data_IF_214369528600
#
_entry.id   IF_214369528600
#
_cell.length_a   1.000
_cell.length_b   1.000
_cell.length_c   1.000
_cell.angle_alpha   90.00
_cell.angle_beta   90.00
_cell.angle_gamma   90.00
#
_symmetry.space_group_name_H-M   'P 1'
#
loop_
_entity.id
_entity.type
_entity.pdbx_description
1 polymer ?
#
# COMPACT_ATOMS: atom_id res chain seq x y z
N UNK A 1 -17.09 -68.01 -3.59
CA UNK A 1 -17.00 -66.92 -4.33
C UNK A 1 -17.35 -65.64 -3.36
N UNK A 2 -17.12 -65.58 -2.15
CA UNK A 2 -15.56 -64.54 -1.93
C UNK A 2 -15.68 -63.74 -3.31
N UNK A 3 -15.39 -62.05 -2.69
CA UNK A 3 -15.03 -61.61 -1.21
C UNK A 3 -15.71 -60.19 -1.77
N UNK A 4 -16.53 -59.90 -0.94
CA UNK A 4 -17.12 -58.15 -0.18
C UNK A 4 -15.75 -57.02 -0.05
N UNK A 5 -15.66 -56.45 -0.46
CA UNK A 5 -14.53 -55.15 -0.26
C UNK A 5 -15.03 -54.38 -1.24
N UNK A 6 -15.02 -52.84 -0.49
CA UNK A 6 -15.06 -52.09 1.10
C UNK A 6 -15.60 -50.81 0.48
N UNK A 7 -16.51 -50.28 1.72
CA UNK A 7 -16.69 -49.33 1.65
C UNK A 7 -15.62 -47.88 2.42
N UNK A 8 -14.89 -47.25 1.85
CA UNK A 8 -14.41 -46.03 2.46
C UNK A 8 -14.70 -44.90 1.36
N UNK A 9 -15.09 -44.29 3.24
CA UNK A 9 -15.01 -43.06 4.09
C UNK A 9 -14.45 -42.07 3.39
N UNK A 10 -15.21 -41.17 3.15
CA UNK A 10 -14.68 -40.07 3.21
C UNK A 10 -13.85 -39.29 4.80
N UNK A 11 -12.71 -38.64 4.36
CA UNK A 11 -11.96 -38.04 5.41
C UNK A 11 -11.27 -37.27 4.59
N UNK A 12 -11.20 -35.82 4.76
CA UNK A 12 -10.68 -34.74 4.53
C UNK A 12 -9.33 -34.78 5.65
N UNK A 13 -7.74 -34.73 5.24
CA UNK A 13 -7.23 -34.49 6.13
C UNK A 13 -5.34 -34.50 4.84
N UNK A 14 -5.26 -33.73 4.01
CA UNK A 14 -3.84 -33.26 3.89
C UNK A 14 -3.58 -32.07 3.06
N UNK A 15 -2.94 -31.26 3.44
CA UNK A 15 -2.22 -30.19 4.15
C UNK A 15 -2.23 -29.17 4.92
N UNK A 16 -1.24 -29.66 5.99
CA UNK A 16 -1.11 -27.83 7.11
C UNK A 16 0.09 -28.85 7.97
N UNK A 17 1.20 -28.02 7.43
CA UNK A 17 2.25 -28.26 8.50
C UNK A 17 3.81 -27.80 7.61
N UNK A 18 3.78 -26.71 6.82
CA UNK A 18 5.60 -26.22 6.62
C UNK A 18 4.87 -24.64 7.39
N UNK A 19 4.57 -24.20 8.01
CA UNK A 19 4.67 -22.68 8.47
C UNK A 19 5.71 -22.74 9.61
N UNK A 20 6.70 -22.82 9.57
CA UNK A 20 7.99 -23.07 10.53
C UNK A 20 8.02 -21.31 10.46
N UNK A 21 7.61 -20.98 12.15
CA UNK A 21 8.13 -19.56 12.36
C UNK A 21 9.26 -19.57 12.18
N UNK A 22 10.08 -18.68 10.92
CA UNK A 22 11.57 -17.99 11.25
C UNK A 22 11.42 -16.45 11.64
N UNK A 23 11.60 -16.81 12.92
CA UNK A 23 11.53 -15.35 13.71
C UNK A 23 13.03 -14.52 13.80
N UNK A 24 13.76 -14.81 12.55
CA UNK A 24 14.75 -14.14 12.26
C UNK A 24 15.42 -13.47 11.08
N UNK A 25 14.39 -12.81 10.27
CA UNK A 25 14.45 -12.34 9.89
C UNK A 25 14.66 -10.99 10.18
N UNK A 26 15.63 -10.13 10.08
CA UNK A 26 15.71 -8.51 10.28
C UNK A 26 14.64 -7.97 9.03
N UNK A 27 12.83 -7.32 10.69
CA UNK A 27 12.18 -6.61 9.80
C UNK A 27 12.43 -5.64 8.41
N UNK A 28 12.29 -5.86 7.26
CA UNK A 28 12.80 -4.78 6.53
C UNK A 28 11.86 -3.80 7.13
N UNK A 29 11.80 -2.70 6.90
CA UNK A 29 11.14 -1.26 6.70
C UNK A 29 10.21 -1.41 5.61
N UNK A 30 9.17 -0.85 5.38
CA UNK A 30 8.30 -0.60 4.03
C UNK A 30 9.30 0.05 3.03
N UNK A 31 10.07 1.17 3.07
CA UNK A 31 11.15 1.90 1.99
C UNK A 31 11.77 0.95 1.88
N UNK A 32 12.40 -0.26 2.52
CA UNK A 32 13.23 -1.11 1.93
C UNK A 32 12.82 -1.98 1.30
N UNK A 33 11.62 -3.04 1.39
CA UNK A 33 10.71 -3.59 0.89
C UNK A 33 10.40 -3.50 -0.44
N UNK A 34 9.86 -1.85 -0.64
CA UNK A 34 9.42 -1.19 -1.44
C UNK A 34 10.90 -1.22 -2.82
N UNK A 35 11.98 -0.86 -1.98
CA UNK A 35 13.43 -0.73 -3.13
C UNK A 35 13.76 -1.61 -3.37
N UNK A 36 13.35 -3.04 -2.70
CA UNK A 36 13.42 -4.58 -3.31
C UNK A 36 12.64 -4.63 -4.33
N UNK A 37 11.49 -4.49 -4.45
CA UNK A 37 10.25 -5.15 -4.95
C UNK A 37 10.90 -4.48 -6.69
N UNK A 38 10.93 -2.52 -6.68
CA UNK A 38 11.22 -1.95 -7.92
C UNK A 38 12.51 -2.74 -8.38
N UNK A 39 13.37 -3.54 -8.06
CA UNK A 39 14.37 -4.49 -8.69
C UNK A 39 13.70 -5.54 -9.56
N UNK A 40 12.47 -5.80 -9.07
CA UNK A 40 11.59 -7.51 -9.40
C UNK A 40 10.73 -6.54 -10.47
N UNK A 41 10.59 -5.29 -10.44
CA UNK A 41 9.34 -4.94 -11.20
C UNK A 41 9.17 -2.96 -11.32
N UNK A 42 9.66 -2.40 -12.68
CA UNK A 42 9.43 -0.98 -12.30
C UNK A 42 8.08 -0.67 -12.38
N UNK A 43 7.60 -0.77 -11.42
CA UNK A 43 5.98 -0.41 -10.72
C UNK A 43 5.98 1.13 -11.20
N UNK A 44 5.08 2.03 -11.87
CA UNK A 44 5.15 3.37 -12.22
C UNK A 44 4.57 4.02 -10.54
N UNK A 45 5.19 5.18 -10.38
CA UNK A 45 4.41 5.89 -9.25
C UNK A 45 3.16 6.73 -9.63
N UNK A 46 1.76 6.60 -8.62
CA UNK A 46 0.85 7.02 -9.25
C UNK A 46 0.55 8.64 -9.16
N UNK A 47 1.75 9.12 -8.16
CA UNK A 47 2.02 10.72 -7.94
C UNK A 47 2.92 11.29 -8.92
N UNK A 48 2.54 12.44 -9.63
CA UNK A 48 4.04 13.44 -9.96
C UNK A 48 4.63 13.42 -8.99
N UNK A 49 5.83 13.23 -9.26
CA UNK A 49 7.00 13.43 -8.21
C UNK A 49 7.01 14.88 -7.34
N UNK A 50 7.11 16.21 -8.19
CA UNK A 50 7.83 17.20 -8.42
C UNK A 50 6.19 17.94 -7.28
N UNK A 51 5.02 17.55 -7.81
CA UNK A 51 3.87 18.30 -6.50
C UNK A 51 3.66 17.59 -5.35
N UNK A 52 4.42 16.17 -5.01
CA UNK A 52 4.39 16.17 -3.32
C UNK A 52 5.80 16.64 -2.91
N UNK A 53 6.82 16.48 -3.72
CA UNK A 53 7.79 17.31 -2.94
C UNK A 53 7.36 19.01 -3.05
N UNK A 54 6.28 19.48 -2.86
CA UNK A 54 6.19 20.82 -2.68
C UNK A 54 5.32 20.68 -1.39
N UNK A 55 4.69 19.87 -1.38
CA UNK A 55 3.87 19.57 -0.01
C UNK A 55 4.81 19.31 1.10
N UNK A 56 5.72 18.63 0.95
CA UNK A 56 6.91 17.78 1.58
C UNK A 56 7.72 19.53 2.12
N UNK A 57 8.14 20.27 0.83
CA UNK A 57 8.63 21.54 1.90
C UNK A 57 7.75 22.04 2.98
N UNK A 58 6.51 22.25 2.39
CA UNK A 58 5.37 22.82 3.49
C UNK A 58 5.22 22.43 5.00
N UNK A 59 5.86 20.79 4.93
CA UNK A 59 5.56 20.66 6.63
C UNK A 59 7.03 20.38 6.91
N UNK A 60 8.11 20.53 6.49
CA UNK A 60 9.12 20.52 6.99
C UNK A 60 9.78 21.89 7.41
N UNK A 61 9.06 22.85 6.94
CA UNK A 61 8.85 24.43 7.79
C UNK A 61 8.37 23.69 9.18
N UNK A 62 8.11 23.02 9.65
CA UNK A 62 7.44 22.46 11.04
C UNK A 62 8.28 21.48 12.02
N UNK A 63 9.29 20.87 11.49
CA UNK A 63 10.57 19.70 11.91
C UNK A 63 11.69 19.77 11.15
N UNK A 64 12.71 20.13 11.61
CA UNK A 64 14.27 20.26 10.55
C UNK A 64 14.31 18.87 9.91
N UNK A 65 15.15 18.92 9.05
CA UNK A 65 15.71 18.87 7.58
C UNK A 65 15.98 17.32 8.13
N UNK A 66 16.52 16.91 9.24
CA UNK A 66 16.90 15.08 9.69
C UNK A 66 15.30 14.62 10.46
N UNK A 67 14.13 14.81 10.56
CA UNK A 67 13.48 13.96 11.06
C UNK A 67 12.79 13.60 10.16
N UNK A 68 11.80 12.09 9.95
CA UNK A 68 11.20 12.07 9.66
C UNK A 68 9.46 12.18 9.75
N UNK A 69 8.64 12.58 8.45
CA UNK A 69 7.53 13.43 9.05
C UNK A 69 6.72 12.13 10.07
N UNK A 70 5.89 12.77 10.87
CA UNK A 70 4.90 12.02 11.68
C UNK A 70 3.66 11.36 10.22
N UNK A 71 3.27 10.69 11.73
CA UNK A 71 2.24 9.46 10.58
C UNK A 71 0.99 10.87 10.00
N UNK A 72 0.70 12.08 10.85
CA UNK A 72 -0.43 12.88 10.51
C UNK A 72 0.12 13.81 9.49
N UNK A 73 1.74 14.18 9.48
CA UNK A 73 2.07 14.97 8.74
C UNK A 73 2.08 13.95 7.13
N UNK A 74 2.44 12.93 6.96
CA UNK A 74 2.37 12.41 6.39
C UNK A 74 0.51 12.32 5.46
N UNK A 75 -0.11 12.30 6.13
CA UNK A 75 -1.87 12.27 5.41
C UNK A 75 -1.91 13.88 5.37
N UNK A 76 -1.14 14.77 6.13
CA UNK A 76 -1.34 16.25 5.42
C UNK A 76 -0.44 16.35 4.42
N UNK A 77 0.60 15.77 4.30
CA UNK A 77 1.43 15.71 2.61
C UNK A 77 0.63 15.22 1.55
N UNK A 78 -0.34 13.69 1.39
CA UNK A 78 -0.88 13.52 0.97
C UNK A 78 -2.26 13.62 0.60
N UNK A 79 -3.24 14.46 1.69
CA UNK A 79 -4.15 15.85 1.19
C UNK A 79 -3.94 16.85 0.54
N UNK A 80 -2.34 17.64 1.01
CA UNK A 80 -1.89 18.26 0.30
C UNK A 80 -1.99 18.46 -1.03
N UNK A 81 -1.15 16.84 -1.33
CA UNK A 81 -1.15 16.64 -3.53
C UNK A 81 -2.59 16.24 -3.49
N UNK A 82 -3.23 15.35 -3.19
CA UNK A 82 -4.82 15.11 -3.93
C UNK A 82 -5.32 17.13 -3.98
N UNK A 83 -5.42 17.87 -3.04
CA UNK A 83 -5.73 19.25 -3.78
C UNK A 83 -5.33 20.19 -4.63
N UNK A 84 -3.84 19.67 -4.86
CA UNK A 84 -3.35 20.49 -6.17
C UNK A 84 -3.28 19.74 -7.25
N UNK A 85 -3.57 18.77 -7.40
CA UNK A 85 -4.02 17.91 -8.65
C UNK A 85 -5.82 17.90 -8.68
N UNK A 86 -6.29 18.92 -8.05
CA UNK A 86 -7.49 18.70 -7.94
C UNK A 86 -8.49 17.52 -8.00
N UNK A 87 -7.86 16.30 -7.33
CA UNK A 87 -8.78 15.04 -7.09
C UNK A 87 -9.57 15.65 -6.00
N UNK A 88 -9.87 16.40 -5.09
CA UNK A 88 -10.43 16.67 -4.24
C UNK A 88 -11.14 17.78 -3.92
N UNK A 89 -12.29 18.28 -3.53
CA UNK A 89 -13.57 19.31 -3.52
C UNK A 89 -14.15 19.51 -2.54
N UNK A 90 -14.05 20.51 -1.46
CA UNK A 90 -15.10 20.97 -0.42
C UNK A 90 -15.17 18.96 0.62
N UNK A 91 -13.80 18.96 0.46
CA UNK A 91 -13.36 17.78 1.58
C UNK A 91 -13.70 16.54 0.78
N UNK A 92 -14.51 16.40 -0.15
CA UNK A 92 -14.90 15.05 -1.43
C UNK A 92 -13.71 14.33 -2.66
N UNK A 93 -13.16 13.31 -2.44
CA UNK A 93 -12.19 13.23 -3.49
C UNK A 93 -13.57 13.11 -4.65
N UNK A 94 -13.02 13.68 -5.93
CA UNK A 94 -13.83 13.30 -7.43
C UNK A 94 -12.90 12.03 -7.87
N UNK A 95 -13.76 11.62 -7.80
CA UNK A 95 -13.20 9.89 -7.85
C UNK A 95 -12.95 9.49 -9.26
N UNK A 96 -14.01 10.24 -10.57
CA UNK A 96 -13.65 10.33 -11.91
C UNK A 96 -12.07 10.82 -12.18
N UNK A 97 -12.56 12.07 -11.36
CA UNK A 97 -10.56 12.93 -12.07
C UNK A 97 -9.81 12.41 -11.59
N UNK A 98 -9.68 11.62 -10.38
CA UNK A 98 -8.70 11.28 -9.73
C UNK A 98 -8.34 9.48 -10.21
N UNK A 99 -9.21 8.65 -10.98
CA UNK A 99 -8.83 7.74 -11.17
C UNK A 99 -8.50 7.73 -12.56
N UNK A 100 -9.25 9.10 -13.65
CA UNK A 100 -8.51 9.01 -15.03
C UNK A 100 -6.79 10.12 -14.76
N UNK A 101 -6.92 10.65 -13.95
CA UNK A 101 -5.57 11.21 -13.63
C UNK A 101 -4.09 9.65 -13.06
N UNK A 102 -4.43 8.98 -12.37
CA UNK A 102 -4.04 7.40 -12.19
C UNK A 102 -3.81 6.76 -13.53
N UNK A 103 -4.42 6.83 -14.17
CA UNK A 103 -4.40 5.47 -15.37
C UNK A 103 -3.94 6.45 -16.32
N UNK A 104 -3.82 8.10 -16.72
CA UNK A 104 -2.94 8.99 -17.66
C UNK A 104 -1.90 8.99 -17.02
N UNK A 105 -1.28 8.36 -15.84
CA UNK A 105 -0.24 8.97 -15.30
C UNK A 105 0.78 7.77 -15.91
N UNK A 106 0.72 6.53 -15.96
CA UNK A 106 1.00 5.17 -16.78
C UNK A 106 1.16 5.38 -18.22
N UNK A 107 2.42 4.50 -19.13
CA UNK A 107 2.31 4.15 -19.92
C UNK A 107 1.13 3.01 -20.32
N UNK A 108 0.96 2.70 -21.22
CA UNK A 108 -0.20 1.82 -22.40
C UNK A 108 -0.24 0.74 -21.56
N UNK A 109 1.22 0.08 -21.25
CA UNK A 109 1.01 -1.18 -21.01
C UNK A 109 0.71 -1.49 -19.46
N UNK A 110 0.45 -0.07 -18.56
CA UNK A 110 0.14 0.06 -17.48
C UNK A 110 -0.98 0.02 -17.26
N UNK A 111 -2.14 0.88 -18.33
CA UNK A 111 -3.27 1.44 -18.20
C UNK A 111 -4.64 0.60 -17.94
N UNK A 112 -4.36 -0.81 -18.20
CA UNK A 112 -5.39 -1.77 -17.75
C UNK A 112 -5.67 -1.81 -16.16
N UNK A 113 -3.86 -2.31 -15.77
CA UNK A 113 -3.36 -2.59 -14.13
C UNK A 113 -3.96 -1.36 -13.57
N UNK A 114 -3.75 0.09 -13.92
CA UNK A 114 -3.91 0.77 -13.36
C UNK A 114 -5.35 0.97 -12.98
N UNK A 115 -6.25 1.21 -14.03
CA UNK A 115 -7.70 1.08 -14.08
C UNK A 115 -8.08 -0.29 -12.66
N UNK A 116 -7.73 -1.28 -12.48
CA UNK A 116 -8.29 -2.17 -12.08
C UNK A 116 -7.28 -1.78 -10.71
N UNK A 117 -6.16 -1.76 -10.41
CA UNK A 117 -6.35 -1.12 -8.85
C UNK A 117 -6.81 0.06 -8.57
N UNK A 118 -7.26 1.17 -9.42
CA UNK A 118 -7.60 2.11 -8.60
C UNK A 118 -9.03 1.51 -8.37
N UNK A 119 -9.48 0.82 -9.32
CA UNK A 119 -10.96 0.37 -8.80
C UNK A 119 -11.16 -0.77 -7.43
N UNK A 120 -10.18 -1.80 -7.59
CA UNK A 120 -10.10 -2.67 -6.35
C UNK A 120 -9.99 -1.45 -5.20
N UNK A 121 -8.86 -0.51 -5.13
CA UNK A 121 -8.34 0.59 -3.76
C UNK A 121 -10.16 1.54 -3.20
N UNK A 122 -10.99 1.68 -4.58
CA UNK A 122 -12.01 2.02 -3.98
C UNK A 122 -12.94 1.60 -3.54
N UNK A 123 -12.56 -0.19 -3.32
CA UNK A 123 -13.78 -1.27 -3.20
C UNK A 123 -13.41 -1.09 -1.90
N UNK A 124 -11.92 -1.34 -1.26
CA UNK A 124 -11.24 -1.29 -0.04
C UNK A 124 -11.64 -0.31 0.87
N UNK A 125 -11.47 1.09 0.14
CA UNK A 125 -12.04 1.78 1.15
C UNK A 125 -13.16 1.75 1.84
N UNK A 126 -14.55 1.77 0.81
CA UNK A 126 -15.33 1.61 0.96
C UNK A 126 -15.58 0.12 2.10
N UNK A 127 -14.85 -0.63 2.32
CA UNK A 127 -15.10 -1.71 2.94
C UNK A 127 -14.32 -2.32 4.28
N UNK A 128 -13.30 -1.42 3.60
CA UNK A 128 -11.94 -1.65 5.30
C UNK A 128 -11.53 -0.45 5.45
N UNK A 129 -11.74 1.09 5.47
CA UNK A 129 -11.08 1.99 5.52
C UNK A 129 -12.57 2.57 7.01
N UNK A 130 -12.27 2.45 7.43
CA UNK A 130 -12.47 2.90 9.18
C UNK A 130 -11.54 4.33 9.70
N UNK A 131 -12.28 5.23 9.72
CA UNK A 131 -11.60 6.70 10.14
C UNK A 131 -11.43 6.33 11.69
N UNK A 132 -11.78 5.54 12.44
CA UNK A 132 -11.50 5.23 13.59
C UNK A 132 -10.41 4.36 14.12
N UNK A 133 -9.49 4.06 13.17
CA UNK A 133 -7.92 3.64 12.85
C UNK A 133 -7.06 4.40 12.94
N UNK A 134 -7.63 5.74 12.66
CA UNK A 134 -6.04 6.95 12.72
C UNK A 134 -6.43 7.28 14.23
N UNK A 135 -5.73 7.41 15.11
CA UNK A 135 -5.20 7.69 16.67
C UNK A 135 -5.04 8.86 16.72
N UNK A 136 -5.56 9.47 17.72
CA UNK A 136 -5.49 10.77 18.39
C UNK A 136 -4.61 11.42 18.14
N UNK A 137 -4.55 13.00 17.53
CA UNK A 137 -3.08 13.04 17.26
C UNK A 137 -2.47 13.81 18.73
N UNK A 138 -0.65 14.02 18.57
CA UNK A 138 -0.84 14.50 19.78
C UNK A 138 -1.11 16.38 19.71
N UNK A 139 -1.05 16.80 21.30
CA UNK A 139 -1.22 18.18 21.33
C UNK A 139 -0.68 19.30 20.29
N UNK A 140 -1.85 19.86 19.65
CA UNK A 140 -0.93 20.81 18.51
C UNK A 140 -1.15 20.43 17.12
N UNK A 141 -0.56 18.88 16.69
CA UNK A 141 -0.80 18.71 15.82
C UNK A 141 -1.90 18.34 14.89
N UNK A 142 -1.62 19.02 13.81
CA UNK A 142 -2.96 19.01 12.74
C UNK A 142 -3.32 17.74 12.10
N UNK A 143 -4.34 17.11 12.21
CA UNK A 143 -5.21 16.13 11.40
C UNK A 143 -5.46 16.24 10.29
N UNK A 144 -4.96 15.72 9.33
CA UNK A 144 -5.75 15.73 8.04
C UNK A 144 -6.32 14.64 7.57
N UNK A 145 -7.16 14.50 6.18
CA UNK A 145 -7.75 13.66 5.69
C UNK A 145 -6.75 12.57 5.36
N UNK A 146 -7.13 11.03 5.61
CA UNK A 146 -6.51 9.67 5.67
C UNK A 146 -6.73 9.64 4.14
N UNK A 147 -8.02 9.62 3.81
CA UNK A 147 -8.57 8.92 2.36
C UNK A 147 -7.65 8.94 1.49
N UNK A 148 -6.94 10.42 1.02
CA UNK A 148 -5.90 10.19 0.39
C UNK A 148 -4.63 9.18 0.46
N UNK A 149 -4.36 9.41 1.46
CA UNK A 149 -2.85 8.66 1.81
C UNK A 149 -3.17 7.08 1.94
N UNK A 150 -4.34 6.75 2.15
CA UNK A 150 -4.93 5.42 2.23
C UNK A 150 -5.13 4.67 0.45
N UNK A 151 -5.76 5.64 -0.30
CA UNK A 151 -5.83 5.15 -1.88
C UNK A 151 -4.20 5.07 -2.87
N UNK A 152 -3.43 6.18 -2.10
CA UNK A 152 -2.33 6.23 -2.91
C UNK A 152 -1.56 5.09 -2.51
N UNK A 153 -1.44 4.69 -1.08
CA UNK A 153 -0.19 3.47 -0.84
C UNK A 153 -1.24 2.17 -1.38
N UNK A 154 -2.61 2.12 -1.14
CA UNK A 154 -3.34 0.90 -2.00
C UNK A 154 -2.86 1.05 -3.09
N UNK A 155 -3.37 1.99 -4.21
CA UNK A 155 -2.95 2.03 -5.48
C UNK A 155 -1.87 1.57 -5.84
N UNK A 156 -0.51 2.18 -5.24
CA UNK A 156 0.87 1.77 -5.64
C UNK A 156 0.74 0.06 -4.85
N UNK A 157 0.78 -0.09 -3.72
CA UNK A 157 0.90 -1.77 -3.30
C UNK A 157 0.57 -2.51 -4.68
N UNK A 158 -0.96 -2.18 -4.91
CA UNK A 158 -1.24 -3.06 -5.91
C UNK A 158 -0.75 -2.56 -7.58
N UNK A 159 -0.04 -1.68 -8.04
CA UNK A 159 0.99 -2.03 -8.76
C UNK A 159 2.23 -3.08 -8.77
N UNK A 160 2.91 -3.18 -7.51
CA UNK A 160 3.84 -4.47 -7.26
C UNK A 160 2.44 -6.03 -7.65
N UNK A 161 1.53 -5.66 -6.58
CA UNK A 161 0.61 -6.97 -6.49
C UNK A 161 0.50 -7.50 -8.22
N UNK A 162 -0.07 -6.61 -9.46
CA UNK A 162 -0.31 -6.84 -10.24
C UNK A 162 0.78 -6.64 -11.61
N UNK A 163 2.05 -6.44 -11.34
CA UNK A 163 3.42 -6.51 -12.07
C UNK A 163 3.33 -8.35 -12.23
N UNK A 164 3.82 -8.44 -12.80
CA UNK A 164 4.45 -9.99 -13.19
C UNK A 164 5.74 -10.11 -12.99
N UNK A 165 5.97 -10.00 -11.84
CA UNK A 165 7.89 -9.98 -11.31
C UNK A 165 8.58 -10.73 -11.77
N UNK A 166 9.87 -10.43 -12.05
CA UNK A 166 10.77 -11.65 -12.85
C UNK A 166 10.83 -12.31 -10.90
N UNK A 167 10.17 -13.55 -11.21
CA UNK A 167 10.45 -14.69 -9.85
C UNK A 167 11.94 -15.03 -9.63
N UNK A 168 12.47 -14.63 -10.99
CA UNK A 168 13.92 -15.30 -10.80
C UNK A 168 14.90 -14.56 -10.03
N UNK A 169 14.23 -13.40 -9.44
CA UNK A 169 14.94 -12.27 -8.76
C UNK A 169 15.00 -12.76 -7.23
N UNK A 170 16.20 -12.93 -6.39
CA UNK A 170 16.03 -13.54 -5.40
C UNK A 170 15.58 -11.98 -4.31
N UNK A 171 14.29 -12.76 -3.82
CA UNK A 171 13.50 -12.07 -2.45
C UNK A 171 12.41 -11.36 -3.33
N UNK A 172 12.13 -11.59 -4.09
CA UNK A 172 10.71 -10.40 -5.05
C UNK A 172 9.31 -11.27 -4.44
N UNK A 173 9.23 -12.58 -4.75
CA UNK A 173 8.05 -13.17 -4.18
C UNK A 173 7.54 -12.89 -2.49
N UNK A 174 8.90 -13.00 -2.08
CA UNK A 174 8.32 -13.14 -0.51
C UNK A 174 7.82 -11.73 0.20
N UNK A 175 8.85 -10.41 -0.52
CA UNK A 175 8.55 -9.45 -0.04
C UNK A 175 7.69 -8.90 -0.59
N UNK A 176 6.92 -9.49 -2.27
CA UNK A 176 5.68 -9.15 -2.52
C UNK A 176 4.73 -9.58 -1.50
N UNK A 177 4.28 -10.89 -0.97
CA UNK A 177 3.94 -11.40 0.16
C UNK A 177 3.64 -10.68 1.12
N UNK A 178 4.82 -10.04 1.43
CA UNK A 178 4.70 -9.18 3.03
C UNK A 178 4.04 -8.19 2.21
N UNK A 179 4.59 -7.45 1.33
CA UNK A 179 3.59 -5.87 1.08
C UNK A 179 2.13 -6.22 1.25
N UNK A 180 1.58 -7.33 0.36
CA UNK A 180 0.24 -7.59 -0.12
C UNK A 180 -0.73 -7.88 1.44
N UNK A 181 0.13 -8.39 2.24
CA UNK A 181 -0.58 -8.51 3.44
C UNK A 181 -0.67 -7.80 4.56
N UNK A 182 0.09 -6.38 4.20
CA UNK A 182 0.15 -5.28 5.18
C UNK A 182 -0.98 -4.48 4.88
N UNK A 183 -1.43 -4.31 6.28
CA UNK A 183 -2.88 -2.93 6.04
C UNK A 183 -2.25 -1.63 5.74
N UNK A 184 -3.09 -1.06 4.96
CA UNK A 184 -2.64 0.00 4.46
C UNK A 184 -2.39 1.11 4.70
N UNK A 185 -3.88 1.55 5.86
CA UNK A 185 -3.93 2.34 7.15
C UNK A 185 -2.07 1.99 8.04
N UNK A 186 -2.20 0.52 8.74
CA UNK A 186 -0.62 0.76 9.34
C UNK A 186 0.06 0.88 7.88
N UNK A 187 0.76 0.62 6.72
CA UNK A 187 1.75 1.30 5.94
C UNK A 187 1.54 2.72 6.32
N UNK A 188 0.46 4.11 6.47
CA UNK A 188 0.45 5.34 6.02
C UNK A 188 0.67 5.37 7.50
N UNK A 189 0.77 5.42 8.42
CA UNK A 189 0.93 5.23 10.02
C UNK A 189 2.35 4.83 10.48
N UNK A 190 2.45 3.69 9.83
CA UNK A 190 4.05 2.92 10.44
C UNK A 190 4.89 2.91 9.54
N UNK A 191 4.59 3.00 8.18
CA UNK A 191 5.52 2.94 6.75
C UNK A 191 7.07 2.81 7.31
N UNK A 192 7.76 3.70 8.11
CA UNK A 192 9.11 4.04 8.78
C UNK A 192 9.67 3.73 9.48
N UNK A 193 8.98 2.90 10.94
CA UNK A 193 8.88 2.53 11.74
C UNK A 193 9.37 1.00 12.00
N UNK A 194 9.45 0.37 10.95
CA UNK A 194 9.82 -1.12 10.54
C UNK A 194 11.31 -1.05 10.09
N UNK A 195 11.84 0.01 10.32
CA UNK A 195 13.86 0.23 10.37
C UNK A 195 14.31 -0.23 11.93
N UNK A 196 12.95 -0.22 12.99
CA UNK A 196 13.81 0.37 14.17
C UNK A 196 13.52 -0.58 15.82
N UNK A 197 13.52 -1.55 15.47
CA UNK A 197 13.39 -2.44 16.50
C UNK A 197 14.16 -4.24 16.12
#
# INVERSE_FOLDING_TARGET
>A
MAESRAVLAFTAALILAVAAHDHSGKRHGLPQIMRDLDKCCEAPMPLCHSNFEGCKMKQKSAGGERTPPTPYQRMCMMECAFKNFNYSSGGNIDVEVMKAAFVNSVNSTWQTRARESVDFCLNELKTKFQSSSVPAPPSGEKVCDAIPGFLLICVHVRYYATCSPDINTSGCASNLDKLVKMDYMDLLLNGDSAASK
#
